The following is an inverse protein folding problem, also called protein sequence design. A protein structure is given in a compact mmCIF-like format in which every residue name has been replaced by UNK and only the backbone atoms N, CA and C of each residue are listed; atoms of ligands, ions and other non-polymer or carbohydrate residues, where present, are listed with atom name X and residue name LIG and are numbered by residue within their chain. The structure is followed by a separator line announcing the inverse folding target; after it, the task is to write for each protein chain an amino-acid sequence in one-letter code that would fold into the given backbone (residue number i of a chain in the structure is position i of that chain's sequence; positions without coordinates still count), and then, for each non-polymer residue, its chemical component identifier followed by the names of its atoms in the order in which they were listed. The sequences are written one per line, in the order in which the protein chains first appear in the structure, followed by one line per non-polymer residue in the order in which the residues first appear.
data_IF_201922189119
#
_entry.id   IF_201922189119
#
_cell.length_a   1.000
_cell.length_b   1.000
_cell.length_c   1.000
_cell.angle_alpha   90.00
_cell.angle_beta   90.00
_cell.angle_gamma   90.00
#
_symmetry.space_group_name_H-M   'P 1'
#
loop_
_entity.id
_entity.type
_entity.pdbx_description
1 polymer ?
#
# COMPACT_ATOMS: atom_id res chain seq x y z
N UNK A 1 30.15 -18.97 62.05
CA UNK A 1 29.14 -17.48 62.04
C UNK A 1 29.03 -17.42 60.05
N UNK A 2 27.58 -17.61 60.15
CA UNK A 2 27.44 -17.81 58.67
C UNK A 2 26.26 -16.38 58.29
N UNK A 3 26.34 -15.86 57.37
CA UNK A 3 25.74 -15.79 56.51
C UNK A 3 25.87 -15.16 54.89
N UNK A 4 25.68 -16.04 54.30
CA UNK A 4 25.07 -15.84 52.98
C UNK A 4 23.66 -14.76 52.92
N UNK A 5 24.19 -13.45 52.33
CA UNK A 5 23.13 -12.33 51.87
C UNK A 5 22.78 -12.61 50.54
N UNK A 6 21.89 -13.21 50.20
CA UNK A 6 21.11 -14.01 49.02
C UNK A 6 20.51 -12.04 48.16
N UNK A 7 20.89 -11.60 47.57
CA UNK A 7 20.23 -10.78 46.95
C UNK A 7 19.19 -10.75 46.02
N UNK A 8 17.43 -11.80 46.36
CA UNK A 8 16.82 -11.58 45.42
C UNK A 8 16.43 -10.63 44.40
N UNK A 9 16.38 -10.83 43.58
CA UNK A 9 16.05 -9.95 42.28
C UNK A 9 14.96 -10.10 42.02
N UNK A 10 13.49 -9.44 42.43
CA UNK A 10 11.90 -10.10 41.93
C UNK A 10 11.71 -9.86 40.50
N UNK A 11 11.07 -11.05 40.12
CA UNK A 11 10.38 -11.48 38.88
C UNK A 11 9.17 -10.36 39.10
N UNK A 12 8.93 -9.52 38.04
CA UNK A 12 7.70 -8.71 37.69
C UNK A 12 7.01 -9.48 36.89
N UNK A 13 5.43 -9.41 37.41
CA UNK A 13 4.58 -9.97 36.72
C UNK A 13 4.21 -9.53 35.09
N UNK A 14 4.40 -10.40 34.26
CA UNK A 14 3.73 -10.13 32.99
C UNK A 14 2.55 -9.87 32.98
N UNK A 15 1.32 -9.10 32.66
CA UNK A 15 0.20 -8.82 32.44
C UNK A 15 0.24 -9.24 31.06
N UNK A 16 -1.45 -9.42 30.96
CA UNK A 16 -1.62 -9.84 29.47
C UNK A 16 -2.16 -8.74 28.82
N UNK A 17 -1.79 -8.28 27.51
CA UNK A 17 -2.16 -6.66 26.84
C UNK A 17 -4.18 -7.82 26.30
N UNK A 18 -4.83 -7.70 26.85
CA UNK A 18 -6.03 -7.71 25.93
C UNK A 18 -6.52 -6.82 24.81
N UNK A 19 -6.74 -7.17 23.35
CA UNK A 19 -6.89 -6.57 22.47
C UNK A 19 -8.43 -6.31 22.57
N UNK A 20 -8.32 -5.62 23.19
CA UNK A 20 -9.74 -4.02 23.23
C UNK A 20 -10.06 -3.44 22.40
N UNK A 21 -10.25 -3.83 21.21
CA UNK A 21 -11.05 -3.06 20.16
C UNK A 21 -12.49 -2.01 20.84
N UNK A 22 -11.36 -1.05 21.70
CA UNK A 22 -12.83 0.15 22.66
C UNK A 22 -12.66 1.62 21.92
N UNK A 23 -13.23 1.65 21.09
CA UNK A 23 -14.12 2.92 20.71
C UNK A 23 -13.57 4.31 21.38
N UNK A 24 -12.32 5.03 20.60
CA UNK A 24 -12.21 6.65 21.26
C UNK A 24 -13.47 7.25 21.67
N UNK A 25 -13.59 6.79 22.65
CA UNK A 25 -14.11 8.01 23.60
C UNK A 25 -12.88 9.15 23.86
N UNK A 26 -13.36 10.04 23.84
CA UNK A 26 -12.47 10.93 24.46
C UNK A 26 -12.81 11.14 25.43
N UNK A 27 -11.78 10.63 26.27
CA UNK A 27 -11.14 10.69 28.06
C UNK A 27 -10.87 11.95 28.19
N UNK A 28 -11.97 12.62 28.78
CA UNK A 28 -11.43 14.34 29.34
C UNK A 28 -9.89 13.83 30.59
N UNK A 29 -8.98 14.00 30.47
CA UNK A 29 -7.95 14.54 31.17
C UNK A 29 -8.06 15.33 32.89
N UNK A 30 -8.24 14.57 33.91
CA UNK A 30 -8.42 15.72 35.00
C UNK A 30 -7.67 17.01 34.88
N UNK A 31 -8.09 18.19 34.36
CA UNK A 31 -7.34 19.26 34.75
C UNK A 31 -6.91 20.04 35.98
N UNK A 32 -5.70 19.50 36.51
CA UNK A 32 -5.26 19.98 37.86
C UNK A 32 -5.86 21.53 37.34
N UNK A 33 -7.05 22.35 38.28
CA UNK A 33 -7.15 23.71 38.22
C UNK A 33 -6.12 24.24 39.23
N UNK A 34 -5.21 24.40 38.52
CA UNK A 34 -3.99 25.74 39.17
C UNK A 34 -5.08 27.06 39.25
N UNK A 35 -5.54 27.22 40.33
CA UNK A 35 -6.14 28.09 40.44
C UNK A 35 -5.87 29.64 40.45
N UNK A 36 -6.71 30.23 39.50
CA UNK A 36 -6.21 31.61 38.90
C UNK A 36 -7.02 32.97 38.25
N UNK A 37 -8.23 32.97 39.09
CA UNK A 37 -9.12 33.97 38.79
C UNK A 37 -10.09 33.30 37.83
N UNK A 38 -11.58 33.16 38.35
CA UNK A 38 -13.01 33.12 37.32
C UNK A 38 -13.21 34.49 36.59
N UNK A 39 -12.68 33.78 35.38
CA UNK A 39 -13.15 34.94 34.51
C UNK A 39 -14.26 34.34 33.95
N UNK A 40 -15.27 35.66 34.01
CA UNK A 40 -16.79 35.74 34.09
C UNK A 40 -16.78 35.47 32.95
N UNK A 41 -17.63 34.31 32.54
CA UNK A 41 -17.93 33.55 31.21
C UNK A 41 -18.89 34.55 30.11
N UNK A 42 -19.28 35.68 30.80
CA UNK A 42 -19.93 36.82 29.71
C UNK A 42 -19.15 37.62 28.98
N UNK A 43 -18.09 37.49 29.24
CA UNK A 43 -16.86 38.36 28.64
C UNK A 43 -16.35 37.49 27.15
N UNK A 44 -15.99 38.91 26.41
CA UNK A 44 -14.93 37.85 25.05
C UNK A 44 -13.85 37.63 25.19
N UNK A 45 -13.20 36.02 25.32
CA UNK A 45 -11.99 35.38 25.64
C UNK A 45 -10.76 36.22 24.81
N UNK A 46 -9.89 36.92 25.81
CA UNK A 46 -9.04 37.20 25.54
C UNK A 46 -7.86 35.95 23.76
N UNK A 47 -7.32 36.83 23.12
CA UNK A 47 -6.31 35.95 22.53
C UNK A 47 -5.07 36.12 23.35
N UNK A 48 -4.27 37.24 23.35
CA UNK A 48 -3.15 37.58 23.94
C UNK A 48 -3.12 37.46 25.22
N UNK A 49 -2.21 36.26 25.51
CA UNK A 49 -1.85 35.42 27.05
C UNK A 49 -2.80 34.17 27.16
N UNK A 50 -3.27 33.88 26.55
CA UNK A 50 -4.08 32.77 26.87
C UNK A 50 -3.44 31.77 25.84
N UNK A 51 -3.58 30.28 26.41
CA UNK A 51 -2.63 29.28 25.67
C UNK A 51 -2.68 28.82 24.68
N UNK A 52 -4.17 29.25 24.01
CA UNK A 52 -4.31 29.70 22.50
C UNK A 52 -2.99 29.98 21.50
N UNK A 53 -2.43 31.24 22.28
CA UNK A 53 -1.70 32.18 21.37
C UNK A 53 -0.08 31.69 21.29
N UNK A 54 0.00 30.49 22.33
CA UNK A 54 1.20 29.45 22.11
C UNK A 54 1.25 28.60 21.15
N UNK A 55 0.02 28.14 20.69
CA UNK A 55 -0.15 27.14 19.73
C UNK A 55 0.39 27.40 18.80
N UNK A 56 1.51 26.57 18.17
CA UNK A 56 2.08 27.03 16.73
C UNK A 56 1.10 26.56 15.63
N UNK A 57 0.98 26.97 14.51
CA UNK A 57 0.53 26.66 13.09
C UNK A 57 1.08 25.59 12.61
N UNK A 58 2.51 25.15 13.06
CA UNK A 58 2.92 23.71 12.93
C UNK A 58 2.15 22.73 13.20
N UNK A 59 1.93 22.96 14.39
CA UNK A 59 1.51 22.17 15.52
C UNK A 59 -0.12 21.44 14.99
N UNK A 60 -0.39 22.46 14.37
CA UNK A 60 -1.96 22.11 13.59
C UNK A 60 -1.99 21.34 12.50
N UNK A 61 -0.92 22.04 11.82
CA UNK A 61 -0.67 21.33 10.27
C UNK A 61 -0.11 19.80 10.01
N UNK A 62 0.94 19.52 11.31
CA UNK A 62 1.63 18.27 10.80
C UNK A 62 1.04 17.28 11.95
N UNK A 63 0.23 17.19 12.63
CA UNK A 63 -0.98 16.27 12.96
C UNK A 63 0.53 15.85 14.46
N UNK A 64 0.69 16.28 15.63
CA UNK A 64 1.45 15.35 16.64
C UNK A 64 3.20 15.60 16.12
N UNK A 65 3.67 15.31 17.10
CA UNK A 65 5.18 15.51 17.24
C UNK A 65 5.92 14.52 16.37
N UNK A 66 6.90 14.85 15.92
CA UNK A 66 8.46 13.72 15.25
C UNK A 66 8.86 12.85 16.12
N UNK A 67 7.62 11.71 16.91
CA UNK A 67 7.89 11.08 17.87
C UNK A 67 8.17 9.77 17.30
N UNK A 68 7.81 9.73 16.01
CA UNK A 68 8.56 8.51 15.35
C UNK A 68 9.61 7.84 15.44
N UNK A 69 9.73 6.59 16.47
CA UNK A 69 11.31 6.15 16.60
C UNK A 69 11.98 5.94 15.30
N UNK A 70 13.31 6.17 15.54
CA UNK A 70 14.08 6.10 14.03
C UNK A 70 14.02 4.97 13.49
N UNK A 71 14.04 3.49 14.30
CA UNK A 71 14.02 2.15 14.13
C UNK A 71 12.56 1.75 13.38
N UNK A 72 11.45 2.41 13.51
CA UNK A 72 10.32 1.52 13.16
C UNK A 72 10.67 2.07 11.58
N UNK A 73 11.00 2.62 10.52
CA UNK A 73 10.97 2.02 9.36
C UNK A 73 11.91 1.25 8.93
N UNK A 74 12.75 0.93 9.65
CA UNK A 74 13.52 -0.34 9.24
C UNK A 74 12.75 -1.28 10.17
N UNK A 75 12.40 -1.85 11.01
CA UNK A 75 11.76 -2.89 11.11
C UNK A 75 10.19 -2.98 10.64
N UNK A 76 9.64 -2.19 10.24
CA UNK A 76 8.37 -2.30 9.04
C UNK A 76 9.04 -2.65 7.96
N UNK A 77 10.19 -2.42 7.35
CA UNK A 77 11.03 -2.55 6.04
C UNK A 77 11.13 -3.91 6.13
N UNK A 78 12.08 -4.66 7.31
CA UNK A 78 12.57 -5.57 7.66
C UNK A 78 11.65 -6.95 7.88
N UNK A 79 10.01 -6.80 8.05
CA UNK A 79 9.31 -7.36 8.40
C UNK A 79 8.57 -7.68 6.93
N UNK A 80 8.23 -6.99 5.80
CA UNK A 80 7.78 -6.71 4.54
C UNK A 80 8.97 -7.44 3.97
N UNK A 81 9.60 -7.10 3.85
CA UNK A 81 11.69 -7.99 3.41
C UNK A 81 11.68 -9.30 3.48
N UNK A 82 11.42 -9.70 4.73
CA UNK A 82 11.18 -11.69 4.87
C UNK A 82 10.43 -11.80 4.52
N UNK A 83 8.70 -11.16 4.38
CA UNK A 83 7.38 -11.57 3.95
C UNK A 83 7.94 -12.02 2.36
N UNK A 84 8.40 -10.77 1.77
CA UNK A 84 8.73 -10.60 0.10
C UNK A 84 9.59 -11.36 -0.13
N UNK A 85 10.71 -12.06 0.22
CA UNK A 85 11.65 -13.52 0.11
C UNK A 85 11.27 -14.57 0.77
N UNK A 86 10.63 -14.47 1.38
CA UNK A 86 9.40 -16.09 1.90
C UNK A 86 8.69 -16.12 0.15
N UNK A 87 7.84 -14.83 -0.02
CA UNK A 87 6.93 -15.44 -1.05
C UNK A 87 7.88 -15.38 -2.45
N UNK A 88 8.76 -14.46 -2.93
CA UNK A 88 9.27 -14.36 -3.75
C UNK A 88 10.46 -15.81 -4.07
N UNK A 89 11.28 -16.78 -3.42
CA UNK A 89 12.37 -17.14 -3.02
C UNK A 89 11.81 -18.59 -2.52
N UNK A 90 11.95 -18.43 -1.17
CA UNK A 90 11.65 -20.10 -0.35
C UNK A 90 9.76 -20.22 -0.13
N UNK A 91 9.32 -19.82 -0.75
CA UNK A 91 7.98 -20.53 -1.22
C UNK A 91 8.12 -21.20 -2.49
N UNK A 92 7.46 -22.99 -2.28
CA UNK A 92 7.26 -23.05 -3.55
C UNK A 92 6.45 -22.66 -4.97
N UNK A 93 7.16 -22.75 -6.14
CA UNK A 93 6.51 -22.09 -7.15
C UNK A 93 4.95 -22.54 -6.65
N UNK A 94 3.83 -21.22 -6.97
CA UNK A 94 2.80 -21.58 -7.56
C UNK A 94 2.37 -22.09 -8.91
N UNK A 95 1.31 -22.88 -8.74
CA UNK A 95 1.04 -23.18 -10.11
C UNK A 95 1.06 -22.15 -11.29
N UNK A 96 0.01 -21.00 -10.70
CA UNK A 96 0.22 -19.79 -11.16
C UNK A 96 1.81 -18.84 -11.31
N UNK A 97 2.60 -19.45 -10.97
CA UNK A 97 4.28 -18.46 -11.77
C UNK A 97 4.03 -19.54 -12.98
N UNK A 98 4.17 -21.06 -12.57
CA UNK A 98 4.38 -21.76 -13.65
C UNK A 98 3.43 -21.64 -15.02
N UNK A 99 2.41 -21.01 -15.10
CA UNK A 99 1.00 -20.33 -15.78
C UNK A 99 1.55 -19.59 -16.51
N UNK A 100 2.75 -18.82 -16.20
CA UNK A 100 2.82 -17.39 -16.49
C UNK A 100 4.27 -17.50 -17.52
N UNK A 101 5.11 -18.90 -17.07
CA UNK A 101 6.03 -19.23 -18.02
C UNK A 101 5.76 -19.94 -18.96
N UNK A 102 6.47 -18.77 -20.03
CA UNK A 102 6.43 -18.89 -21.48
C UNK A 102 5.62 -18.09 -22.17
N UNK A 103 5.12 -18.16 -23.94
CA UNK A 103 4.98 -16.70 -24.81
C UNK A 103 3.18 -16.38 -24.20
N UNK A 104 2.63 -15.65 -23.75
CA UNK A 104 1.70 -15.18 -23.33
C UNK A 104 0.54 -15.81 -24.61
N UNK A 105 0.78 -15.39 -25.87
CA UNK A 105 -0.04 -16.11 -27.19
C UNK A 105 -0.37 -17.64 -26.80
N UNK A 106 0.54 -18.64 -25.99
CA UNK A 106 0.40 -19.95 -26.48
C UNK A 106 -0.28 -20.19 -24.86
N UNK A 107 -1.08 -18.79 -23.68
CA UNK A 107 -1.77 -19.64 -22.82
C UNK A 107 -3.08 -19.07 -22.99
N UNK A 108 -3.06 -17.72 -24.06
CA UNK A 108 -4.29 -17.08 -24.16
C UNK A 108 -4.73 -17.17 -25.93
N UNK A 109 -5.13 -18.52 -26.27
CA UNK A 109 -5.92 -18.67 -27.61
C UNK A 109 -6.77 -17.92 -27.84
N UNK A 110 -6.01 -16.90 -29.37
CA UNK A 110 -6.94 -16.54 -29.95
C UNK A 110 -6.42 -14.73 -29.99
N UNK A 111 -5.46 -14.65 -28.57
CA UNK A 111 -5.08 -13.24 -28.36
C UNK A 111 -4.27 -12.97 -29.39
N UNK A 112 -3.23 -13.60 -30.24
CA UNK A 112 -2.16 -13.20 -31.27
C UNK A 112 -2.98 -12.65 -32.21
N UNK A 113 -4.45 -13.66 -33.08
CA UNK A 113 -4.38 -12.94 -33.89
C UNK A 113 -5.71 -12.00 -33.85
N UNK A 114 -6.35 -11.59 -32.29
CA UNK A 114 -7.20 -10.34 -32.57
C UNK A 114 -5.70 -9.29 -32.30
N UNK A 115 -4.68 -9.51 -31.78
CA UNK A 115 -3.44 -8.49 -31.66
C UNK A 115 -2.91 -7.98 -32.95
N UNK A 116 -2.59 -9.04 -34.05
CA UNK A 116 -2.46 -8.71 -35.52
C UNK A 116 -3.66 -8.69 -36.22
N UNK A 117 -4.74 -8.62 -36.13
CA UNK A 117 -5.51 -8.08 -36.66
C UNK A 117 -6.07 -6.40 -36.44
N UNK A 118 -5.81 -6.11 -35.46
CA UNK A 118 -5.51 -5.07 -34.81
C UNK A 118 -4.14 -4.25 -35.63
N UNK A 119 -3.11 -4.70 -35.37
CA UNK A 119 -2.14 -4.05 -36.44
C UNK A 119 -2.06 -3.99 -37.41
N UNK A 120 -2.60 -5.23 -38.27
CA UNK A 120 -2.80 -5.34 -39.57
C UNK A 120 -3.78 -3.97 -39.72
N UNK A 121 -4.31 -4.26 -39.43
CA UNK A 121 -5.66 -2.86 -39.69
C UNK A 121 -4.94 -1.06 -39.75
N UNK A 122 -4.34 -1.24 -38.29
CA UNK A 122 -3.57 0.21 -38.20
C UNK A 122 -2.22 0.61 -39.28
N UNK A 123 -1.76 -0.69 -39.67
CA UNK A 123 -0.52 -0.08 -40.79
C UNK A 123 -0.79 -0.35 -41.65
N UNK A 124 -2.22 -0.73 -42.36
CA UNK A 124 -2.74 -0.68 -43.55
C UNK A 124 -3.58 0.77 -43.43
N UNK A 125 -4.13 1.34 -42.73
CA UNK A 125 -4.36 2.69 -42.77
C UNK A 125 -3.38 3.79 -42.71
N UNK A 126 -2.32 3.48 -42.73
CA UNK A 126 -0.90 4.27 -42.36
C UNK A 126 0.22 3.95 -43.63
N UNK A 127 -0.46 3.29 -44.27
CA UNK A 127 0.65 2.62 -45.60
C UNK A 127 1.57 1.60 -45.37
N UNK A 128 2.04 1.45 -44.36
CA UNK A 128 3.46 0.82 -43.20
C UNK A 128 3.62 -0.82 -43.90
N UNK A 129 4.57 -1.42 -43.81
CA UNK A 129 4.24 -2.55 -43.98
C UNK A 129 3.56 -3.94 -43.34
N UNK A 130 2.66 -4.73 -44.27
CA UNK A 130 1.95 -5.93 -43.35
C UNK A 130 2.32 -7.31 -43.97
N UNK A 131 3.46 -7.14 -44.64
CA UNK A 131 3.91 -8.85 -45.02
C UNK A 131 3.61 -9.76 -44.19
N UNK A 132 4.60 -9.60 -42.58
CA UNK A 132 4.89 -10.38 -41.96
C UNK A 132 3.65 -10.23 -40.69
N UNK A 133 2.60 -9.70 -40.55
CA UNK A 133 1.34 -9.88 -40.26
C UNK A 133 0.66 -10.95 -40.95
N UNK A 134 0.60 -10.59 -42.54
CA UNK A 134 -0.24 -11.51 -43.52
C UNK A 134 0.09 -13.08 -43.50
N UNK A 135 1.42 -13.00 -43.35
CA UNK A 135 1.91 -14.29 -43.40
C UNK A 135 1.55 -14.87 -42.26
N UNK A 136 1.49 -14.72 -40.67
CA UNK A 136 1.66 -15.02 -39.33
C UNK A 136 -0.32 -15.32 -39.33
N UNK A 137 -1.37 -14.40 -39.89
CA UNK A 137 -2.30 -14.57 -40.11
C UNK A 137 -2.81 -15.83 -40.66
N UNK A 138 -2.02 -15.96 -42.17
CA UNK A 138 -2.27 -17.06 -42.42
C UNK A 138 -1.73 -18.36 -42.17
N UNK A 139 -0.44 -18.03 -41.32
CA UNK A 139 -0.33 -19.52 -40.56
C UNK A 139 -1.06 -20.10 -39.47
N UNK A 140 -2.24 -19.19 -38.77
CA UNK A 140 -3.09 -19.02 -37.44
C UNK A 140 -4.40 -19.62 -38.53
N UNK A 141 -4.69 -19.61 -39.78
CA UNK A 141 -5.54 -20.05 -40.38
C UNK A 141 -6.70 -18.86 -41.02
N UNK A 142 -6.31 -17.19 -40.28
CA UNK A 142 -7.18 -16.61 -40.94
C UNK A 142 -7.71 -16.26 -42.16
N UNK A 143 -8.66 -16.10 -42.86
CA UNK A 143 -8.93 -15.89 -44.21
C UNK A 143 -8.71 -14.58 -44.33
N UNK A 144 -7.66 -13.87 -44.68
CA UNK A 144 -7.33 -12.07 -44.85
C UNK A 144 -8.79 -12.11 -46.34
N UNK A 145 -9.46 -12.78 -46.73
CA UNK A 145 -10.45 -12.24 -48.23
C UNK A 145 -11.15 -11.76 -46.95
N UNK A 146 -12.03 -12.39 -45.98
CA UNK A 146 -12.79 -12.23 -44.77
C UNK A 146 -12.44 -10.81 -44.20
N UNK A 147 -10.80 -10.99 -43.77
CA UNK A 147 -10.74 -9.92 -43.00
C UNK A 147 -10.71 -8.58 -43.44
N UNK A 148 -10.00 -8.82 -45.08
CA UNK A 148 -10.44 -7.19 -45.38
C UNK A 148 -11.35 -6.81 -46.37
N UNK A 149 -12.62 -8.19 -46.41
CA UNK A 149 -14.06 -7.86 -46.81
C UNK A 149 -14.79 -6.85 -45.43
N UNK A 150 -14.46 -7.42 -44.15
CA UNK A 150 -15.05 -6.92 -42.85
C UNK A 150 -14.42 -5.47 -42.24
N UNK A 151 -13.42 -5.50 -42.78
CA UNK A 151 -12.33 -4.02 -43.15
C UNK A 151 -13.29 -3.08 -43.99
N UNK A 152 -13.70 -3.37 -44.94
CA UNK A 152 -14.08 -2.41 -46.16
C UNK A 152 -15.49 -1.86 -46.16
N UNK A 153 -16.31 -2.75 -45.05
CA UNK A 153 -17.77 -2.74 -45.14
C UNK A 153 -17.69 -1.92 -43.56
N UNK A 154 -16.39 -1.30 -42.86
CA UNK A 154 -16.79 -0.84 -41.75
C UNK A 154 -16.41 0.85 -41.90
#
# INVERSE_FOLDING_TARGET
MLRLLRKGSGIKPIHPTSVSAARCFAQKLPIEDKAGEQQNTNDPIKFFGSQAATWRARDTRSGGSDEALWYQPYVISFSLGIFLLYFCVLREESDVDQRLEGDLYDHVSGLEEVQLTVNYKYNKEHGLDTKEQEKRLIELGVDLSQLNAKMAAQ
#
